data_IF_110781938954
#
_entry.id   IF_110781938954
#
_cell.length_a   1.000
_cell.length_b   1.000
_cell.length_c   1.000
_cell.angle_alpha   90.00
_cell.angle_beta   90.00
_cell.angle_gamma   90.00
#
_symmetry.space_group_name_H-M   'P 1'
#
loop_
_entity.id
_entity.type
_entity.pdbx_description
1 polymer ?
#
# COMPACT_ATOMS: atom_id res chain seq x y z
N UNK A 1 -31.12 0.90 2.96
CA UNK A 1 -30.71 1.94 1.95
C UNK A 1 -30.22 2.80 3.11
N UNK A 2 -28.79 3.43 2.90
CA UNK A 2 -28.14 4.20 3.14
C UNK A 2 -26.85 4.26 3.71
N UNK A 3 -25.90 4.63 2.04
CA UNK A 3 -24.73 4.70 2.09
C UNK A 3 -23.71 6.24 2.23
N UNK A 4 -23.09 5.72 3.84
CA UNK A 4 -22.78 7.11 3.77
C UNK A 4 -21.29 7.43 3.30
N UNK A 5 -21.47 7.99 2.45
CA UNK A 5 -20.42 8.63 1.81
C UNK A 5 -19.95 9.90 2.52
N UNK A 6 -18.97 9.66 3.33
CA UNK A 6 -18.06 11.17 4.38
C UNK A 6 -16.81 10.36 4.10
N UNK A 7 -16.12 10.43 3.19
CA UNK A 7 -15.00 10.78 3.03
C UNK A 7 -14.76 12.10 3.04
N UNK A 8 -14.76 12.84 4.04
CA UNK A 8 -14.82 14.64 4.45
C UNK A 8 -13.59 14.79 3.71
N UNK A 9 -14.24 15.76 2.81
CA UNK A 9 -13.03 16.33 1.99
C UNK A 9 -12.05 17.63 2.75
N UNK A 10 -10.48 16.97 3.38
CA UNK A 10 -10.14 18.09 4.03
C UNK A 10 -9.82 18.94 2.99
N UNK A 11 -9.62 20.07 3.23
CA UNK A 11 -9.48 21.22 2.68
C UNK A 11 -7.87 21.53 1.94
N UNK A 12 -7.11 20.91 3.25
CA UNK A 12 -5.41 20.49 2.54
C UNK A 12 -5.10 19.47 2.96
N UNK A 13 -4.82 18.53 1.92
CA UNK A 13 -4.24 17.19 2.08
C UNK A 13 -2.84 17.14 1.96
N UNK A 14 -2.32 16.63 2.91
CA UNK A 14 -0.45 16.41 2.49
C UNK A 14 -0.23 16.72 1.32
N UNK A 15 1.05 16.79 0.97
CA UNK A 15 1.95 17.36 -0.31
C UNK A 15 1.46 16.14 -0.91
N UNK A 16 0.86 16.20 -2.22
CA UNK A 16 0.73 15.69 -3.30
C UNK A 16 2.56 15.16 -3.95
N UNK A 17 1.83 13.20 -2.97
CA UNK A 17 3.16 12.23 -3.45
C UNK A 17 2.49 12.35 -5.04
N UNK A 18 3.45 11.94 -5.81
CA UNK A 18 3.82 11.97 -7.40
C UNK A 18 3.33 10.22 -7.61
N UNK A 19 1.84 9.97 -6.92
CA UNK A 19 1.31 8.76 -6.97
C UNK A 19 -0.13 8.92 -7.83
N UNK A 20 0.07 7.74 -8.26
CA UNK A 20 -1.52 7.63 -8.87
C UNK A 20 -2.49 6.85 -8.37
N UNK A 21 -3.59 7.29 -7.69
CA UNK A 21 -4.40 6.79 -6.51
C UNK A 21 -5.03 5.31 -7.06
N UNK A 22 -4.81 4.19 -7.07
CA UNK A 22 -5.81 3.25 -7.40
C UNK A 22 -6.83 2.70 -6.32
N UNK A 23 -7.92 2.97 -6.35
CA UNK A 23 -9.40 3.17 -5.75
C UNK A 23 -9.64 1.32 -5.89
N UNK A 24 -9.76 0.63 -5.07
CA UNK A 24 -10.36 -0.78 -4.70
C UNK A 24 -11.03 -1.19 -4.02
N UNK A 25 -11.97 -1.49 -4.03
CA UNK A 25 -12.77 -2.45 -3.03
C UNK A 25 -12.10 -3.63 -2.66
N UNK A 26 -11.45 -4.20 -1.26
CA UNK A 26 -11.19 -5.26 -0.75
C UNK A 26 -12.85 -6.45 0.01
N UNK A 27 -12.79 -7.03 -0.48
CA UNK A 27 -13.90 -7.90 0.20
C UNK A 27 -13.05 -8.41 1.89
N UNK A 28 -13.88 -8.70 2.84
CA UNK A 28 -13.95 -8.99 4.20
C UNK A 28 -12.67 -10.20 3.77
N UNK A 29 -13.11 -11.00 3.26
CA UNK A 29 -12.28 -11.95 3.08
C UNK A 29 -10.87 -11.69 3.27
N UNK A 30 -10.34 -10.87 2.92
CA UNK A 30 -8.73 -10.21 2.27
C UNK A 30 -8.64 -9.10 3.23
N UNK A 31 -9.52 -8.57 3.57
CA UNK A 31 -8.93 -7.17 4.65
C UNK A 31 -8.92 -7.84 6.06
N UNK A 32 -9.75 -9.10 6.39
CA UNK A 32 -9.50 -9.59 7.90
C UNK A 32 -8.12 -10.42 8.23
N UNK A 33 -7.25 -11.43 6.98
CA UNK A 33 -5.82 -11.40 7.20
C UNK A 33 -4.63 -10.33 6.81
N UNK A 34 -5.51 -9.43 6.07
CA UNK A 34 -4.14 -8.14 5.91
C UNK A 34 -4.34 -7.78 7.51
N UNK A 35 -5.37 -7.51 7.79
CA UNK A 35 -5.49 -6.49 9.29
C UNK A 35 -4.48 -7.48 10.80
N UNK A 36 -4.82 -8.95 10.30
CA UNK A 36 -4.07 -10.03 11.14
C UNK A 36 -2.76 -9.44 11.14
N UNK A 37 -2.20 -9.58 9.89
CA UNK A 37 -0.81 -9.44 9.50
C UNK A 37 -0.21 -7.68 9.68
N UNK A 38 -1.26 -6.74 9.65
CA UNK A 38 -0.78 -5.58 9.95
C UNK A 38 -0.36 -5.41 11.74
N UNK A 39 -1.10 -6.21 12.31
CA UNK A 39 -1.18 -6.58 13.93
C UNK A 39 0.21 -7.14 14.63
N UNK A 40 0.69 -8.16 13.42
CA UNK A 40 2.31 -8.82 13.93
C UNK A 40 3.52 -8.11 13.73
N UNK A 41 2.82 -7.08 13.06
CA UNK A 41 4.50 -6.06 12.18
C UNK A 41 4.94 -5.58 13.65
N UNK A 42 5.87 -4.93 13.66
CA UNK A 42 7.03 -3.99 15.08
C UNK A 42 5.99 -2.82 14.53
N UNK A 43 6.32 -1.73 15.49
CA UNK A 43 5.88 -0.95 16.24
C UNK A 43 6.98 0.42 15.27
N UNK A 44 6.97 0.98 14.53
CA UNK A 44 5.40 1.35 13.59
C UNK A 44 4.72 0.52 12.62
N UNK A 45 3.39 0.01 13.48
CA UNK A 45 2.68 -0.71 12.46
C UNK A 45 2.43 -0.08 11.29
N UNK A 46 2.84 -0.64 9.94
CA UNK A 46 2.23 -0.30 8.32
C UNK A 46 0.98 0.08 8.85
N UNK A 47 0.64 1.37 8.07
CA UNK A 47 -1.03 1.35 7.57
C UNK A 47 -1.52 0.64 6.77
N UNK A 48 -2.71 0.42 6.37
CA UNK A 48 -3.33 -0.27 5.15
C UNK A 48 -2.91 -0.57 3.75
N UNK A 49 -2.47 1.16 3.53
CA UNK A 49 -2.59 1.58 2.43
C UNK A 49 -0.93 0.84 1.99
N UNK A 50 -0.18 1.01 2.74
CA UNK A 50 1.62 0.80 3.18
C UNK A 50 1.58 -0.93 2.97
N UNK A 51 0.69 -1.76 4.25
CA UNK A 51 1.08 -3.02 3.65
C UNK A 51 0.38 -3.83 2.39
N UNK A 52 -0.11 -2.86 1.99
CA UNK A 52 -0.48 -3.19 0.40
C UNK A 52 0.31 -2.90 -0.30
N UNK A 53 0.81 -1.87 -0.43
CA UNK A 53 2.34 -1.64 -0.97
C UNK A 53 3.05 -2.82 -1.20
N UNK A 54 4.06 -3.07 0.04
CA UNK A 54 4.39 -4.30 0.65
C UNK A 54 4.42 -5.17 -0.05
N UNK A 55 3.02 -5.73 0.33
CA UNK A 55 2.46 -6.87 -0.43
C UNK A 55 2.26 -7.10 -1.85
N UNK A 56 2.12 -5.83 -2.54
CA UNK A 56 2.18 -5.87 -3.80
C UNK A 56 3.39 -5.04 -4.83
N UNK A 57 4.38 -4.96 -3.53
CA UNK A 57 5.93 -5.13 -4.16
C UNK A 57 6.30 -6.45 -4.56
N UNK A 58 6.15 -6.82 -3.06
CA UNK A 58 6.66 -8.52 -3.31
C UNK A 58 6.39 -9.58 -4.02
N UNK A 59 4.95 -9.44 -4.37
CA UNK A 59 3.81 -10.33 -5.34
C UNK A 59 4.51 -10.00 -6.46
N UNK A 60 4.53 -8.44 -7.04
CA UNK A 60 5.27 -8.18 -8.31
C UNK A 60 6.76 -8.56 -8.53
N UNK A 61 7.53 -8.56 -7.57
CA UNK A 61 8.80 -8.83 -7.90
C UNK A 61 9.45 -10.62 -7.97
N UNK A 62 8.43 -11.10 -6.81
CA UNK A 62 8.29 -12.77 -7.37
C UNK A 62 7.64 -12.89 -8.67
N UNK A 63 7.56 -12.14 -9.86
CA UNK A 63 6.65 -12.65 -11.00
C UNK A 63 7.54 -11.70 -11.27
N UNK A 64 8.64 -10.87 -11.53
CA UNK A 64 10.04 -10.97 -12.58
C UNK A 64 9.31 -8.96 -12.60
N UNK A 65 8.41 -8.84 -12.67
CA UNK A 65 7.89 -7.48 -13.07
C UNK A 65 8.74 -6.28 -12.30
N UNK A 66 9.08 -6.11 -10.80
CA UNK A 66 9.89 -5.77 -10.24
C UNK A 66 11.36 -6.07 -10.12
N UNK A 67 11.73 -5.11 -11.00
CA UNK A 67 13.66 -6.16 -10.53
C UNK A 67 14.06 -4.79 -9.58
N UNK A 68 14.38 -5.52 -8.55
CA UNK A 68 15.45 -5.05 -7.52
C UNK A 68 16.78 -4.72 -7.51
N UNK A 69 17.16 -3.68 -8.29
CA UNK A 69 18.04 -2.87 -8.89
C UNK A 69 19.03 -2.95 -7.60
N UNK A 70 19.40 -4.04 -7.21
CA UNK A 70 21.00 -4.32 -6.57
C UNK A 70 21.82 -3.79 -6.79
N UNK A 71 22.11 -2.22 -6.34
CA UNK A 71 23.07 -1.14 -6.08
C UNK A 71 24.06 -0.76 -7.95
N UNK A 72 24.67 0.36 -7.37
CA UNK A 72 25.04 1.76 -8.32
C UNK A 72 26.51 1.46 -8.79
N UNK A 73 27.17 0.46 -9.51
CA UNK A 73 28.27 0.87 -9.96
C UNK A 73 28.77 0.70 -11.15
N UNK A 74 28.86 1.99 -11.84
CA UNK A 74 29.81 2.26 -13.20
C UNK A 74 30.48 3.45 -12.79
N UNK A 75 31.29 3.55 -12.51
CA UNK A 75 32.90 4.02 -11.88
C UNK A 75 33.43 3.90 -13.01
N UNK A 76 33.25 4.33 -14.19
CA UNK A 76 34.76 4.75 -14.68
C UNK A 76 34.34 6.22 -15.96
#
# INVERSE_FOLDING_TARGET
MASIGDIGKKKRGRPATDATPVLVRLMPTQVSPLDAWIADQPEPKPSRPEAIRHALTDWLTGQGYVRHREDPEGAD
#
